data_IF_205805627436
#
_entry.id   IF_205805627436
#
_cell.length_a   1.000
_cell.length_b   1.000
_cell.length_c   1.000
_cell.angle_alpha   90.00
_cell.angle_beta   90.00
_cell.angle_gamma   90.00
#
_symmetry.space_group_name_H-M   'P 1'
#
loop_
_entity.id
_entity.type
_entity.pdbx_description
1 polymer ?
#
# COMPACT_ATOMS: atom_id res chain seq x y z
N UNK A 1 -32.83 -4.76 8.71
CA UNK A 1 -32.20 -4.41 9.86
C UNK A 1 -30.76 -3.54 9.41
N UNK A 2 -31.42 -2.00 9.55
CA UNK A 2 -30.09 -1.08 8.77
C UNK A 2 -28.86 -1.16 9.57
N UNK A 3 -27.65 -1.27 9.06
CA UNK A 3 -26.48 -0.45 9.07
C UNK A 3 -26.34 0.64 9.27
N UNK A 4 -26.01 1.36 10.54
CA UNK A 4 -26.13 3.19 10.81
C UNK A 4 -24.32 3.30 9.94
N UNK A 5 -25.38 3.95 9.45
CA UNK A 5 -24.01 5.32 8.69
C UNK A 5 -23.07 5.96 9.78
N UNK A 6 -21.76 5.58 9.93
CA UNK A 6 -20.96 6.20 10.89
C UNK A 6 -20.51 7.38 9.56
N UNK A 7 -20.94 8.51 10.59
CA UNK A 7 -19.75 10.02 10.04
C UNK A 7 -19.53 9.93 8.76
N UNK A 8 -20.11 10.46 8.12
CA UNK A 8 -19.35 11.20 6.69
C UNK A 8 -19.17 12.50 7.02
N UNK A 9 -17.57 12.48 7.07
CA UNK A 9 -16.29 13.24 6.34
C UNK A 9 -15.18 12.47 6.31
N UNK A 10 -14.38 12.32 5.69
CA UNK A 10 -13.57 11.60 5.54
C UNK A 10 -12.99 10.47 5.17
N UNK A 11 -14.12 9.80 4.99
CA UNK A 11 -13.63 8.31 4.06
C UNK A 11 -13.36 8.38 2.55
N UNK A 12 -12.37 8.10 1.76
CA UNK A 12 -11.96 8.15 0.62
C UNK A 12 -12.73 6.89 -0.05
N UNK A 13 -13.81 7.62 -0.66
CA UNK A 13 -14.49 7.18 -1.92
C UNK A 13 -14.28 6.65 -2.88
N UNK A 14 -14.40 4.89 -3.23
CA UNK A 14 -13.88 4.43 -4.34
C UNK A 14 -14.82 4.32 -5.74
N UNK A 15 -14.47 4.35 -6.65
CA UNK A 15 -15.96 4.42 -7.40
C UNK A 15 -15.93 2.60 -8.51
N UNK A 16 -14.69 2.20 -7.84
CA UNK A 16 -14.49 0.48 -8.69
C UNK A 16 -13.47 -0.09 -8.71
N UNK A 17 -12.81 -1.34 -9.41
CA UNK A 17 -12.15 -1.98 -9.28
C UNK A 17 -10.70 -1.61 -9.53
N UNK A 18 -10.54 -0.34 -10.63
CA UNK A 18 -9.16 0.52 -10.83
C UNK A 18 -9.00 1.31 -10.16
N UNK A 19 -9.83 1.98 -8.93
CA UNK A 19 -9.32 2.88 -8.31
C UNK A 19 -8.68 2.04 -7.03
N UNK A 20 -9.49 0.72 -6.46
CA UNK A 20 -9.21 -0.55 -5.42
C UNK A 20 -7.97 -0.80 -5.94
N UNK A 21 -7.21 -1.10 -7.38
CA UNK A 21 -6.24 -1.45 -7.52
C UNK A 21 -5.10 -0.66 -7.72
N UNK A 22 -5.05 0.67 -7.81
CA UNK A 22 -4.55 2.00 -7.42
C UNK A 22 -4.21 2.27 -5.99
N UNK A 23 -4.99 2.01 -4.56
CA UNK A 23 -5.07 2.44 -3.45
C UNK A 23 -3.76 0.88 -3.03
N UNK A 24 -4.21 -0.34 -3.61
CA UNK A 24 -3.53 -1.58 -3.12
C UNK A 24 -2.12 -1.11 -3.78
N UNK A 25 -2.11 -0.80 -5.12
CA UNK A 25 -0.94 -0.63 -6.15
C UNK A 25 0.27 0.32 -4.77
N UNK A 26 -0.53 1.17 -4.46
CA UNK A 26 0.33 2.23 -2.98
C UNK A 26 0.51 1.87 -2.53
N UNK A 27 -0.35 0.81 -1.48
CA UNK A 27 0.20 0.11 -0.25
C UNK A 27 1.42 -0.63 -0.74
N UNK A 28 1.19 -1.75 -1.54
CA UNK A 28 2.73 -2.37 -1.84
C UNK A 28 3.56 -1.98 -1.81
N UNK A 29 3.63 -1.00 -2.76
CA UNK A 29 4.88 -0.03 -2.89
C UNK A 29 5.63 0.86 -1.69
N UNK A 30 4.38 1.02 -0.54
CA UNK A 30 5.10 1.43 0.81
C UNK A 30 5.27 0.80 1.44
N UNK A 31 5.16 -0.48 1.44
CA UNK A 31 5.57 -1.72 2.48
C UNK A 31 6.84 -1.85 2.05
N UNK A 32 6.76 -2.50 0.77
CA UNK A 32 8.27 -2.74 0.03
C UNK A 32 9.03 -1.71 0.34
N UNK A 33 9.27 -0.63 0.17
CA UNK A 33 10.12 0.90 0.16
C UNK A 33 10.50 0.09 1.54
N UNK A 34 9.80 0.24 2.56
CA UNK A 34 10.21 0.31 4.07
C UNK A 34 11.05 -0.92 4.20
N UNK A 35 10.27 -2.00 4.33
CA UNK A 35 11.09 -3.65 3.60
C UNK A 35 12.74 -3.57 3.37
N UNK A 36 12.96 -2.43 1.87
CA UNK A 36 13.70 -2.44 1.27
C UNK A 36 15.03 -1.81 2.10
N UNK A 37 14.79 -0.50 3.19
CA UNK A 37 15.21 -0.04 4.14
C UNK A 37 15.76 -0.55 5.62
N UNK A 38 14.64 -1.21 6.13
CA UNK A 38 14.75 -1.81 7.55
C UNK A 38 15.09 -3.28 7.17
N UNK A 39 15.38 -3.75 6.21
CA UNK A 39 15.62 -5.62 5.80
C UNK A 39 16.93 -5.53 4.37
N UNK A 40 17.61 -4.69 4.27
CA UNK A 40 18.91 -4.00 3.22
C UNK A 40 18.40 -4.88 1.85
N UNK A 41 16.85 -4.88 1.25
CA UNK A 41 16.48 -5.30 0.18
C UNK A 41 16.25 -3.93 -0.94
N UNK A 42 16.85 -3.04 -1.18
CA UNK A 42 16.95 -1.77 -1.86
C UNK A 42 17.23 -2.21 -3.61
N UNK A 43 18.19 -3.21 -3.52
CA UNK A 43 18.42 -3.90 -5.30
C UNK A 43 17.28 -4.75 -5.47
N UNK A 44 16.17 -5.40 -4.41
CA UNK A 44 14.82 -6.05 -5.00
C UNK A 44 14.14 -5.22 -5.45
N UNK A 45 14.19 -4.02 -4.27
CA UNK A 45 13.21 -3.02 -4.33
C UNK A 45 13.00 -2.17 -5.96
N UNK A 46 14.30 -1.66 -5.93
CA UNK A 46 14.61 -0.75 -7.15
C UNK A 46 14.55 -1.92 -8.76
N UNK A 47 14.64 -3.21 -8.89
CA UNK A 47 14.16 -4.33 -9.40
C UNK A 47 12.84 -3.98 -10.05
N UNK A 48 11.89 -4.35 -8.70
CA UNK A 48 10.42 -4.22 -9.02
C UNK A 48 10.08 -3.41 -9.31
N UNK A 49 10.22 -1.73 -8.91
CA UNK A 49 10.26 -0.55 -9.65
C UNK A 49 10.34 -0.34 -10.88
N UNK A 50 11.38 -0.93 -11.19
CA UNK A 50 11.88 -0.85 -12.86
C UNK A 50 10.78 -2.14 -13.88
N UNK A 51 10.92 -3.43 -12.87
CA UNK A 51 9.69 -4.11 -13.83
C UNK A 51 8.18 -3.37 -14.24
N UNK A 52 7.85 -2.96 -12.85
CA UNK A 52 6.53 -2.84 -13.25
C UNK A 52 6.07 -1.08 -12.95
N UNK A 53 7.21 -0.15 -13.45
CA UNK A 53 7.47 1.06 -13.87
C UNK A 53 5.87 1.73 -14.35
N UNK A 54 5.76 1.04 -16.02
CA UNK A 54 4.18 1.30 -16.01
C UNK A 54 2.76 1.41 -15.40
N UNK A 55 3.02 0.15 -15.00
CA UNK A 55 1.77 -0.21 -14.21
C UNK A 55 1.73 1.35 -12.62
N UNK A 56 2.81 1.43 -12.39
CA UNK A 56 3.05 2.15 -11.19
C UNK A 56 2.54 4.00 -11.19
N UNK A 57 2.93 4.52 -12.64
CA UNK A 57 2.14 5.43 -13.30
C UNK A 57 0.91 5.55 -13.84
N UNK A 58 0.62 4.50 -13.81
CA UNK A 58 -0.66 4.48 -14.26
C UNK A 58 -1.62 4.03 -13.10
N UNK A 59 -1.26 3.32 -11.91
CA UNK A 59 -1.86 3.22 -10.53
C UNK A 59 -1.61 4.47 -10.12
N UNK A 60 -0.86 5.91 -10.14
CA UNK A 60 -0.43 6.67 -9.33
C UNK A 60 -1.17 7.92 -9.92
N UNK A 61 -1.45 7.89 -11.37
CA UNK A 61 -2.42 8.61 -12.22
C UNK A 61 -3.90 8.84 -11.44
N UNK A 62 -4.03 7.53 -11.13
CA UNK A 62 -5.61 6.67 -10.64
C UNK A 62 -5.64 7.49 -9.27
N UNK A 63 -4.57 7.15 -7.95
CA UNK A 63 -4.79 7.37 -7.10
C UNK A 63 -4.77 9.01 -7.12
N UNK A 64 -4.23 9.94 -8.11
CA UNK A 64 -4.03 11.35 -7.70
C UNK A 64 -5.42 11.84 -8.04
N UNK A 65 -6.14 10.99 -8.81
CA UNK A 65 -7.83 11.28 -9.14
C UNK A 65 -8.63 11.39 -8.28
N UNK A 66 -8.71 10.07 -7.00
CA UNK A 66 -9.23 9.91 -6.03
C UNK A 66 -9.19 10.75 -4.90
N UNK A 67 -8.21 11.23 -4.87
CA UNK A 67 -7.39 12.44 -3.66
C UNK A 67 -7.96 13.24 -4.36
N UNK A 68 -8.04 13.74 -5.49
CA UNK A 68 -8.53 15.27 -6.51
C UNK A 68 -10.15 15.74 -6.02
N UNK A 69 -10.72 14.25 -6.67
CA UNK A 69 -12.10 13.95 -6.50
C UNK A 69 -12.51 14.28 -5.00
N UNK A 70 -12.52 13.75 -3.85
CA UNK A 70 -12.26 13.58 -2.62
C UNK A 70 -12.22 14.55 -1.83
N UNK A 71 -11.20 15.40 -2.05
CA UNK A 71 -10.62 16.35 -1.21
C UNK A 71 -10.28 17.58 -2.07
N UNK A 72 -10.42 17.49 -2.81
CA UNK A 72 -10.32 19.52 -4.15
C UNK A 72 -9.08 20.08 -3.53
N UNK A 73 -9.24 20.76 -3.59
CA UNK A 73 -7.83 21.98 -3.12
C UNK A 73 -6.58 21.02 -2.29
N UNK A 74 -7.56 20.51 -1.29
CA UNK A 74 -6.77 19.58 -0.20
C UNK A 74 -5.92 18.09 -0.70
N UNK A 75 -6.71 17.96 -2.03
CA UNK A 75 -5.83 16.79 -2.25
C UNK A 75 -4.34 16.03 -2.56
N UNK A 76 -3.41 16.93 -2.35
CA UNK A 76 -2.15 16.79 -2.50
C UNK A 76 -1.86 16.15 -0.83
N UNK A 77 -2.46 17.25 0.31
CA UNK A 77 -1.82 17.31 1.34
C UNK A 77 -2.40 15.82 2.36
N UNK A 78 -3.44 15.61 1.58
CA UNK A 78 -4.19 14.20 1.78
C UNK A 78 -3.81 13.10 1.51
N UNK A 79 -3.13 12.83 0.17
CA UNK A 79 -2.41 12.05 0.01
C UNK A 79 -1.26 11.50 0.47
N UNK A 80 -0.39 12.80 0.71
CA UNK A 80 0.99 12.88 1.50
C UNK A 80 0.58 12.41 2.61
N UNK A 81 -0.20 12.87 3.66
CA UNK A 81 -0.71 12.24 4.69
C UNK A 81 -0.83 10.80 4.84
N UNK A 82 -2.40 10.04 3.77
CA UNK A 82 -2.21 8.87 3.71
C UNK A 82 -0.84 8.09 3.18
N UNK A 83 0.17 8.08 2.40
CA UNK A 83 1.42 7.67 1.84
C UNK A 83 1.88 7.57 3.34
N UNK A 84 1.93 8.65 4.18
CA UNK A 84 3.39 8.88 5.38
C UNK A 84 2.31 7.69 6.55
N UNK A 85 0.53 7.94 7.01
CA UNK A 85 0.01 6.74 7.63
C UNK A 85 0.39 5.54 7.04
N UNK A 86 0.30 4.77 5.86
CA UNK A 86 1.19 3.88 5.31
C UNK A 86 2.34 3.67 6.08
N UNK A 87 3.34 4.46 5.49
CA UNK A 87 4.89 3.96 6.07
C UNK A 87 5.42 3.63 7.32
N UNK A 88 4.66 4.61 8.08
CA UNK A 88 4.74 4.67 9.79
C UNK A 88 3.60 3.38 10.23
N UNK A 89 2.68 2.69 9.65
CA UNK A 89 2.55 1.42 9.63
C UNK A 89 3.31 0.37 9.57
N UNK A 90 3.72 0.57 8.35
CA UNK A 90 4.90 -0.90 8.00
C UNK A 90 5.82 -0.45 9.20
N UNK A 91 6.66 0.54 9.28
CA UNK A 91 7.77 0.71 10.54
C UNK A 91 7.22 0.52 11.48
N UNK A 92 5.72 0.67 12.12
CA UNK A 92 5.33 0.22 13.64
C UNK A 92 5.88 -1.67 13.45
N UNK A 93 5.13 -2.20 12.50
CA UNK A 93 5.51 -4.13 12.17
C UNK A 93 6.73 -3.71 12.43
N UNK A 94 7.85 -3.42 11.38
CA UNK A 94 9.01 -3.49 11.45
C UNK A 94 9.70 -3.36 12.91
N UNK A 95 9.36 -2.42 13.49
CA UNK A 95 9.85 -2.49 14.68
C UNK A 95 9.63 -3.42 15.72
N UNK A 96 8.21 -3.72 15.90
CA UNK A 96 8.00 -4.53 16.41
C UNK A 96 8.60 -5.88 16.82
N UNK A 97 8.72 -6.54 15.64
CA UNK A 97 9.34 -7.82 14.95
C UNK A 97 10.30 -7.85 13.55
N UNK A 98 11.22 -7.40 14.11
CA UNK A 98 12.63 -6.88 12.50
C UNK A 98 12.70 -8.52 11.98
N UNK A 99 12.60 -9.17 12.46
CA UNK A 99 12.99 -10.69 12.20
C UNK A 99 11.91 -11.41 11.39
N UNK A 100 10.85 -11.37 11.72
CA UNK A 100 9.58 -11.93 11.24
C UNK A 100 9.36 -10.75 9.89
N UNK A 101 9.08 -9.57 10.26
CA UNK A 101 9.13 -8.73 9.18
C UNK A 101 9.98 -8.95 7.78
N UNK A 102 11.00 -9.01 8.17
CA UNK A 102 12.54 -9.43 6.78
C UNK A 102 12.25 -10.65 6.42
N UNK A 103 11.45 -11.38 7.09
CA UNK A 103 11.73 -12.78 6.37
C UNK A 103 10.39 -12.71 5.55
N UNK A 104 9.28 -12.28 5.65
CA UNK A 104 8.07 -12.15 5.12
C UNK A 104 7.87 -11.19 3.84
N UNK A 105 8.95 -10.37 4.25
CA UNK A 105 9.05 -9.16 3.20
C UNK A 105 10.43 -9.70 2.22
N UNK A 106 10.99 -10.55 2.23
CA UNK A 106 11.76 -11.38 1.21
C UNK A 106 11.14 -11.98 0.31
N UNK A 107 10.26 -12.94 1.19
CA UNK A 107 9.05 -14.06 0.16
C UNK A 107 8.26 -12.83 -0.62
N UNK A 108 8.02 -11.74 -0.17
CA UNK A 108 6.91 -10.42 -0.55
C UNK A 108 7.95 -10.16 -1.91
N UNK A 109 8.78 -9.74 -2.30
CA UNK A 109 9.94 -9.91 -2.79
C UNK A 109 9.88 -10.84 -4.09
N UNK A 110 10.25 -11.77 -3.74
CA UNK A 110 10.21 -13.08 -4.34
C UNK A 110 8.86 -13.07 -4.91
N UNK A 111 7.92 -13.45 -4.64
CA UNK A 111 6.23 -13.29 -5.14
C UNK A 111 6.49 -12.20 -5.90
N UNK A 112 6.69 -10.66 -6.06
CA UNK A 112 6.57 -9.68 -6.76
C UNK A 112 7.02 -9.93 -8.22
N UNK A 113 8.48 -10.33 -7.82
CA UNK A 113 9.44 -10.57 -9.04
C UNK A 113 8.83 -12.21 -9.55
N UNK A 114 8.45 -13.14 -9.57
CA UNK A 114 8.39 -13.87 -10.24
C UNK A 114 6.59 -13.88 -10.92
N UNK A 115 6.09 -13.07 -10.80
CA UNK A 115 4.50 -12.54 -11.43
C UNK A 115 4.51 -12.12 -12.62
N UNK A 116 3.72 -12.82 -13.49
CA UNK A 116 3.77 -12.22 -14.87
C UNK A 116 2.33 -11.46 -14.70
N UNK A 117 1.83 -11.02 -13.53
CA UNK A 117 0.44 -10.22 -13.53
C UNK A 117 0.58 -9.28 -13.05
N UNK A 118 -0.08 -7.93 -13.11
CA UNK A 118 -0.10 -6.82 -12.70
C UNK A 118 0.41 -6.20 -11.42
N UNK A 119 1.06 -5.16 -11.04
CA UNK A 119 1.59 -4.93 -9.59
C UNK A 119 0.81 -5.00 -8.71
N UNK A 120 -0.52 -3.96 -8.86
CA UNK A 120 -2.01 -4.23 -7.80
C UNK A 120 -2.52 -5.87 -7.53
N UNK A 121 -2.40 -7.00 -8.74
CA UNK A 121 -3.04 -8.36 -7.94
C UNK A 121 -1.95 -8.86 -7.35
N UNK A 122 -1.03 -8.67 -6.81
CA UNK A 122 0.01 -9.40 -5.82
C UNK A 122 -0.63 -8.92 -4.29
N UNK A 123 -1.34 -7.78 -4.16
CA UNK A 123 -1.93 -7.25 -2.85
C UNK A 123 -2.71 -7.93 -1.76
N UNK A 124 -3.84 -9.40 -2.84
CA UNK A 124 -4.52 -9.92 -2.35
C UNK A 124 -3.91 -11.02 -0.61
N UNK A 125 -3.02 -11.12 -0.70
CA UNK A 125 -2.52 -12.64 0.21
C UNK A 125 -1.24 -11.54 1.36
N UNK A 126 -0.91 -10.27 1.15
CA UNK A 126 -0.14 -9.44 2.31
C UNK A 126 -1.12 -8.72 3.08
N UNK A 127 -2.42 -7.97 2.32
CA UNK A 127 -3.27 -7.30 2.97
C UNK A 127 -3.81 -7.69 4.63
N UNK A 128 -3.65 -9.38 4.60
CA UNK A 128 -4.78 -10.49 4.82
C UNK A 128 -3.99 -10.18 6.21
N UNK A 129 -2.07 -10.57 5.97
CA UNK A 129 -1.51 -10.88 7.15
C UNK A 129 -1.22 -9.85 7.83
N UNK A 130 -1.21 -8.15 7.20
CA UNK A 130 -0.13 -7.00 7.51
C UNK A 130 -1.50 -6.39 8.17
N UNK A 131 -3.06 -6.88 8.48
CA UNK A 131 -3.72 -6.79 9.13
C UNK A 131 -4.04 -7.66 10.40
N UNK A 132 -3.19 -8.07 10.14
CA UNK A 132 -3.36 -9.10 11.80
C UNK A 132 -3.16 -8.16 13.18
N UNK A 133 -4.73 -8.34 13.88
CA UNK A 133 -5.21 -7.12 14.76
C UNK A 133 -3.72 -6.69 15.57
N UNK A 134 -3.74 -5.53 15.61
CA UNK A 134 -3.45 -4.72 16.86
C UNK A 134 -4.78 -5.07 18.32
N UNK A 135 -4.66 -6.22 18.42
CA UNK A 135 -5.12 -6.59 20.13
C UNK A 135 -5.09 -5.56 20.91
N UNK A 136 -6.17 -4.51 20.56
CA UNK A 136 -6.10 -3.15 21.47
C UNK A 136 -6.54 -4.64 22.92
N UNK A 137 -5.57 -3.80 23.98
CA UNK A 137 -5.84 -4.12 25.13
C UNK A 137 -7.28 -3.71 25.70
#
# INVERSE_FOLDING_TARGET
MSVAAIGSANAIELKGPKERAAINARLLQTEMMVAALTCDLRPRYNRAMRTFQNDLIGHGKVLRSIFKRNHGASAQRQMDKYITQLANDASARSNYDRGTYCQTAADLFDNVLSSSGGFDQMTTKLIQEAALPIKSR
#
